data_IF_220653543271
#
_entry.id   IF_220653543271
#
_cell.length_a   1.000
_cell.length_b   1.000
_cell.length_c   1.000
_cell.angle_alpha   90.00
_cell.angle_beta   90.00
_cell.angle_gamma   90.00
#
_symmetry.space_group_name_H-M   'P 1'
#
loop_
_entity.id
_entity.type
_entity.pdbx_description
1 polymer ?
#
# COMPACT_ATOMS: atom_id res chain seq x y z
N UNK A 1 -14.93 -9.52 14.91
CA UNK A 1 -13.94 -9.38 14.54
C UNK A 1 -12.79 -10.92 14.28
N UNK A 2 -11.93 -10.82 13.65
CA UNK A 2 -11.24 -12.05 13.92
C UNK A 2 -9.68 -11.60 14.32
N UNK A 3 -9.44 -12.46 15.36
CA UNK A 3 -8.45 -12.23 16.27
C UNK A 3 -7.11 -12.78 15.68
N UNK A 4 -6.03 -11.88 14.91
CA UNK A 4 -5.03 -12.44 14.77
C UNK A 4 -3.29 -12.38 15.66
N UNK A 5 -3.70 -11.85 16.45
CA UNK A 5 -3.05 -11.66 17.67
C UNK A 5 -4.12 -10.74 18.95
N UNK A 6 -3.09 -10.90 19.89
CA UNK A 6 -3.54 -10.67 21.48
C UNK A 6 -4.51 -9.61 21.25
N UNK A 7 -3.56 -8.22 20.88
CA UNK A 7 -4.35 -7.05 20.15
C UNK A 7 -4.27 -6.71 19.05
N UNK A 8 -4.95 -7.31 17.83
CA UNK A 8 -4.98 -7.07 16.94
C UNK A 8 -6.16 -7.74 16.26
N UNK A 9 -7.34 -6.98 15.80
CA UNK A 9 -8.20 -7.64 15.16
C UNK A 9 -8.55 -7.35 13.94
N UNK A 10 -8.94 -8.05 13.13
CA UNK A 10 -9.52 -7.80 11.36
C UNK A 10 -10.70 -8.34 11.18
N UNK A 11 -11.37 -7.19 9.93
CA UNK A 11 -12.54 -7.66 9.90
C UNK A 11 -12.61 -7.48 8.21
N UNK A 12 -12.71 -8.45 7.27
CA UNK A 12 -12.79 -8.50 5.76
C UNK A 12 -14.27 -8.77 5.01
N UNK A 13 -14.63 -8.60 4.02
CA UNK A 13 -15.88 -9.61 3.26
C UNK A 13 -15.30 -11.02 3.10
N UNK A 14 -14.00 -11.17 2.69
CA UNK A 14 -13.05 -12.36 2.34
C UNK A 14 -13.59 -13.44 3.77
N UNK A 15 -13.75 -12.94 4.49
CA UNK A 15 -14.40 -14.46 5.60
C UNK A 15 -15.36 -14.43 5.31
N UNK A 16 -16.43 -13.89 4.58
CA UNK A 16 -17.67 -14.09 4.56
C UNK A 16 -18.20 -15.45 3.18
N UNK A 17 -17.03 -15.32 2.50
CA UNK A 17 -16.75 -15.90 0.95
C UNK A 17 -16.19 -17.68 1.35
N UNK A 18 -17.62 -18.13 0.56
CA UNK A 18 -17.09 -19.56 0.60
C UNK A 18 -16.24 -19.97 0.04
N UNK A 19 -15.36 -19.31 -1.07
CA UNK A 19 -14.18 -19.88 -1.54
C UNK A 19 -13.31 -18.72 -1.85
N UNK A 20 -12.09 -18.36 -1.36
CA UNK A 20 -11.49 -16.94 -1.29
C UNK A 20 -11.08 -16.43 -2.76
N UNK A 21 -10.89 -17.20 -3.89
CA UNK A 21 -10.57 -16.91 -5.41
C UNK A 21 -12.43 -16.31 -5.58
N UNK A 22 -13.64 -16.70 -5.07
CA UNK A 22 -14.62 -16.19 -5.75
C UNK A 22 -14.65 -14.26 -5.47
N UNK A 23 -14.80 -13.82 -6.32
CA UNK A 23 -14.90 -12.46 -6.93
C UNK A 23 -16.25 -11.72 -6.07
N UNK A 24 -16.20 -10.74 -5.35
CA UNK A 24 -17.10 -9.79 -4.23
C UNK A 24 -17.52 -8.97 -5.04
N UNK A 25 -19.11 -9.44 -6.08
CA UNK A 25 -19.81 -8.18 -6.43
C UNK A 25 -20.20 -7.49 -5.25
N UNK A 26 -20.17 -6.65 -5.01
CA UNK A 26 -21.54 -6.21 -4.21
C UNK A 26 -21.64 -4.27 -4.92
N UNK A 27 -22.75 -4.09 -5.40
CA UNK A 27 -23.29 -2.61 -5.71
C UNK A 27 -24.51 -2.13 -4.73
N UNK A 28 -24.05 -0.44 -5.44
CA UNK A 28 -24.62 0.37 -4.35
C UNK A 28 -25.21 0.19 -2.82
N UNK A 29 -26.78 -0.33 -3.25
CA UNK A 29 -27.01 -0.24 -1.62
C UNK A 29 -26.42 -1.52 -1.15
N UNK A 30 -26.10 -2.31 -1.75
CA UNK A 30 -25.48 -3.62 -0.91
C UNK A 30 -23.91 -3.10 -0.09
N UNK A 31 -23.49 -2.95 -0.86
CA UNK A 31 -22.04 -1.92 -0.63
C UNK A 31 -22.13 -1.68 0.72
N UNK A 32 -23.23 -0.32 0.71
CA UNK A 32 -22.98 0.72 1.77
C UNK A 32 -23.73 0.05 3.41
N UNK A 33 -24.36 -0.65 2.68
CA UNK A 33 -25.50 -1.77 3.95
C UNK A 33 -23.42 -2.86 4.44
N UNK A 34 -23.30 -3.39 3.81
CA UNK A 34 -21.85 -4.23 4.39
C UNK A 34 -20.81 -3.46 5.17
N UNK A 35 -20.66 -1.85 4.48
CA UNK A 35 -19.85 -0.87 5.30
C UNK A 35 -20.06 -0.82 6.45
N UNK A 36 -21.43 -0.29 6.93
CA UNK A 36 -22.73 -0.21 8.17
C UNK A 36 -22.40 -1.19 8.89
N UNK A 37 -22.66 -2.32 8.49
CA UNK A 37 -22.24 -4.21 9.24
C UNK A 37 -20.96 -3.78 9.86
N UNK A 38 -20.10 -3.62 9.34
CA UNK A 38 -18.50 -4.05 10.23
C UNK A 38 -18.52 -2.62 10.68
N UNK A 39 -18.82 -1.30 10.71
CA UNK A 39 -18.65 -0.51 11.66
C UNK A 39 -19.57 -0.49 12.74
N UNK A 40 -20.73 -0.84 12.72
CA UNK A 40 -21.72 -0.66 13.31
C UNK A 40 -22.10 -1.94 14.28
N UNK A 41 -22.25 -3.24 13.67
CA UNK A 41 -22.39 -4.80 14.00
C UNK A 41 -22.05 -5.45 14.21
N UNK A 42 -20.23 -5.00 13.91
CA UNK A 42 -19.25 -5.73 14.54
C UNK A 42 -18.83 -5.47 16.18
N UNK A 43 -18.72 -6.31 16.91
CA UNK A 43 -18.66 -5.87 18.07
C UNK A 43 -17.02 -5.64 18.25
N UNK A 44 -16.14 -4.83 18.54
CA UNK A 44 -14.38 -4.52 18.58
C UNK A 44 -14.16 -3.99 19.56
N UNK A 45 -14.80 -4.46 20.95
CA UNK A 45 -14.30 -3.92 22.40
C UNK A 45 -13.38 -2.26 22.50
N UNK A 46 -12.93 -2.36 23.45
CA UNK A 46 -12.38 -0.73 23.59
C UNK A 46 -11.14 -1.16 22.42
N UNK A 47 -10.94 -0.42 21.45
CA UNK A 47 -9.83 0.13 20.53
C UNK A 47 -9.18 1.30 20.85
N UNK A 48 -7.69 1.26 20.90
CA UNK A 48 -6.75 2.51 20.22
C UNK A 48 -7.45 2.96 19.25
N UNK A 49 -7.18 2.28 18.53
CA UNK A 49 -6.82 2.64 16.88
C UNK A 49 -8.04 1.48 15.81
N UNK A 50 -8.34 2.19 15.32
CA UNK A 50 -9.18 1.62 14.50
C UNK A 50 -8.96 2.03 12.81
N UNK A 51 -8.15 1.50 12.03
CA UNK A 51 -7.55 1.35 10.51
C UNK A 51 -8.85 0.71 9.27
N UNK A 52 -8.92 1.79 9.10
CA UNK A 52 -9.52 1.18 7.60
C UNK A 52 -8.87 1.33 6.82
N UNK A 53 -8.80 0.25 5.68
CA UNK A 53 -8.41 0.28 4.05
C UNK A 53 -9.43 0.28 3.29
N UNK A 54 -9.51 1.56 2.54
CA UNK A 54 -10.23 1.71 1.32
C UNK A 54 -10.00 1.72 0.25
N UNK A 55 -11.10 1.30 -0.85
CA UNK A 55 -11.21 1.03 -1.93
C UNK A 55 -9.75 2.42 -2.65
N UNK A 56 -9.18 2.56 -3.93
CA UNK A 56 -8.25 3.48 -4.01
C UNK A 56 -9.41 4.43 -5.03
N UNK A 57 -9.26 5.74 -4.93
CA UNK A 57 -9.31 6.89 -5.69
C UNK A 57 -10.57 7.74 -4.63
N UNK A 58 -11.02 8.37 -5.57
CA UNK A 58 -12.05 8.96 -4.43
C UNK A 58 -13.82 8.99 -4.45
N UNK A 59 -14.02 7.76 -3.93
CA UNK A 59 -15.49 6.71 -4.33
C UNK A 59 -16.82 6.77 -2.81
N UNK A 60 -18.12 6.98 -3.50
CA UNK A 60 -19.18 6.89 -2.30
C UNK A 60 -18.65 5.94 -1.14
N UNK A 61 -17.65 4.90 -0.97
CA UNK A 61 -16.78 4.06 0.03
C UNK A 61 -16.52 4.67 1.00
N UNK A 62 -15.66 5.53 0.69
CA UNK A 62 -15.29 6.62 1.54
C UNK A 62 -16.24 7.28 2.18
N UNK A 63 -16.77 8.22 1.84
CA UNK A 63 -17.87 9.10 2.17
C UNK A 63 -18.95 8.52 3.43
N UNK A 64 -19.10 7.01 2.59
CA UNK A 64 -19.78 5.77 3.66
C UNK A 64 -19.04 5.86 4.89
N UNK A 65 -17.85 5.58 4.97
CA UNK A 65 -17.27 4.99 6.12
C UNK A 65 -17.18 6.32 7.15
N UNK A 66 -16.88 7.68 6.72
CA UNK A 66 -16.65 8.64 7.22
C UNK A 66 -18.53 8.92 8.05
N UNK A 67 -19.45 8.84 6.87
CA UNK A 67 -20.68 9.15 7.15
C UNK A 67 -20.89 8.24 8.73
N UNK A 68 -20.80 7.04 8.44
CA UNK A 68 -21.08 6.01 9.80
C UNK A 68 -20.08 6.25 10.85
N UNK A 69 -18.77 6.47 11.04
CA UNK A 69 -18.25 6.95 11.82
C UNK A 69 -18.49 8.28 12.59
N UNK A 70 -19.22 9.04 12.18
CA UNK A 70 -19.39 10.67 12.39
C UNK A 70 -19.66 11.18 13.72
N UNK A 71 -20.64 9.79 14.89
CA UNK A 71 -20.17 9.85 16.07
C UNK A 71 -18.57 10.04 16.51
N UNK A 72 -18.31 9.01 15.99
CA UNK A 72 -16.65 8.69 16.32
C UNK A 72 -15.43 9.68 16.29
N UNK A 73 -15.90 10.85 15.59
CA UNK A 73 -14.86 11.73 15.23
C UNK A 73 -14.04 11.33 14.34
N UNK A 74 -13.93 10.73 12.75
CA UNK A 74 -12.58 10.34 12.34
C UNK A 74 -11.27 10.99 12.39
N UNK A 75 -10.36 10.91 13.02
CA UNK A 75 -8.89 11.61 13.24
C UNK A 75 -8.74 12.09 11.80
N UNK A 76 -8.23 11.18 11.12
CA UNK A 76 -8.06 11.80 9.48
C UNK A 76 -7.36 10.68 8.72
N UNK A 77 -7.22 11.14 7.55
CA UNK A 77 -6.47 10.01 5.98
C UNK A 77 -5.34 10.13 6.28
N UNK A 78 -4.84 9.28 6.02
CA UNK A 78 -2.89 8.96 5.25
C UNK A 78 -3.26 8.54 3.73
N UNK A 79 -2.40 9.66 2.96
CA UNK A 79 -2.59 9.28 1.84
C UNK A 79 -1.55 8.18 1.19
N UNK A 80 -2.03 6.97 0.67
CA UNK A 80 -0.53 6.64 0.01
C UNK A 80 -0.62 6.58 -1.55
N UNK A 81 1.37 7.12 -2.00
CA UNK A 81 1.28 7.24 -3.18
C UNK A 81 2.74 6.02 -3.49
N UNK A 82 3.02 6.51 -4.56
CA UNK A 82 4.27 5.55 -5.03
C UNK A 82 5.12 6.90 -6.05
N UNK A 83 6.35 6.83 -6.05
CA UNK A 83 7.20 8.25 -6.66
C UNK A 83 6.74 8.57 -8.33
N UNK A 84 6.33 7.74 -8.92
CA UNK A 84 5.75 8.16 -10.54
C UNK A 84 4.93 9.40 -10.07
N UNK A 85 5.31 10.48 -11.42
CA UNK A 85 4.76 11.48 -11.45
C UNK A 85 3.15 11.33 -11.86
N UNK A 86 2.91 10.39 -12.48
CA UNK A 86 1.27 10.10 -12.63
C UNK A 86 0.30 9.88 -11.30
N UNK A 87 1.14 9.64 -10.33
CA UNK A 87 0.60 9.50 -9.17
C UNK A 87 0.34 10.78 -8.15
N UNK A 88 1.31 11.91 -8.90
CA UNK A 88 1.14 13.34 -8.08
C UNK A 88 -0.24 13.62 -7.92
N UNK A 89 -1.32 13.35 -9.32
CA UNK A 89 -2.39 13.89 -9.91
C UNK A 89 -3.33 13.19 -9.03
N UNK A 90 -3.43 11.76 -8.46
CA UNK A 90 -3.86 11.32 -7.79
C UNK A 90 -3.89 11.40 -6.08
N UNK A 91 -2.36 12.11 -5.83
CA UNK A 91 -2.53 12.26 -4.65
C UNK A 91 -3.11 13.75 -4.53
N UNK A 92 -3.24 14.89 -5.06
CA UNK A 92 -3.82 16.48 -5.34
C UNK A 92 -5.48 15.91 -5.62
N UNK A 93 -6.08 14.69 -6.30
CA UNK A 93 -7.22 14.41 -5.62
C UNK A 93 -7.47 14.21 -4.64
N UNK A 94 -6.81 13.28 -3.86
CA UNK A 94 -7.04 12.74 -2.49
C UNK A 94 -6.91 13.12 -1.56
N UNK A 95 -6.39 14.58 -1.11
CA UNK A 95 -6.16 15.62 -0.77
C UNK A 95 -7.25 16.47 -1.16
N UNK A 96 -7.91 16.87 -2.23
CA UNK A 96 -8.93 17.73 -2.17
C UNK A 96 -10.12 17.11 -2.21
N UNK A 97 -10.50 15.92 -2.27
CA UNK A 97 -11.16 14.96 -1.47
C UNK A 97 -11.54 14.96 -0.33
N UNK A 98 -10.65 14.54 0.62
CA UNK A 98 -10.66 15.04 2.07
C UNK A 98 -11.19 15.99 2.45
N UNK A 99 -10.56 17.28 1.88
CA UNK A 99 -10.68 18.63 1.95
C UNK A 99 -12.50 18.64 1.96
N UNK A 100 -12.65 18.12 0.84
CA UNK A 100 -14.40 18.72 0.46
C UNK A 100 -14.93 17.51 0.92
N UNK A 101 -14.81 16.23 2.20
CA UNK A 101 -15.67 15.66 2.73
C UNK A 101 -14.96 15.95 4.70
N UNK A 102 -14.61 17.08 5.00
CA UNK A 102 -14.18 17.29 6.11
C UNK A 102 -13.03 16.65 6.86
N UNK A 103 -12.40 15.88 6.51
CA UNK A 103 -11.72 14.85 6.73
C UNK A 103 -10.20 15.52 6.53
N UNK A 104 -9.05 15.61 8.14
CA UNK A 104 -7.95 15.98 7.76
C UNK A 104 -6.74 15.50 7.12
N UNK A 105 -5.77 15.23 6.32
CA UNK A 105 -5.30 14.65 6.05
C UNK A 105 -4.23 14.84 7.39
N UNK A 106 -3.74 13.40 7.57
CA UNK A 106 -2.51 13.62 8.96
C UNK A 106 -1.61 13.39 7.70
N UNK A 107 -0.99 13.15 7.02
CA UNK A 107 0.20 12.89 6.15
C UNK A 107 -0.03 11.75 4.62
N UNK A 108 1.39 11.88 4.44
CA UNK A 108 1.41 11.24 3.08
C UNK A 108 2.30 10.50 3.09
N UNK A 109 2.23 8.91 2.38
CA UNK A 109 3.41 7.64 2.61
C UNK A 109 3.63 7.29 1.09
N UNK A 110 5.16 7.55 0.78
CA UNK A 110 5.46 7.03 -0.41
C UNK A 110 6.20 5.79 -0.03
N UNK A 111 4.90 5.15 -0.94
CA UNK A 111 5.32 3.52 -1.19
C UNK A 111 6.37 3.25 -2.39
N UNK A 112 6.58 2.01 -2.08
CA UNK A 112 7.39 1.89 -3.41
C UNK A 112 8.51 2.75 -3.68
N UNK A 113 9.29 3.07 -2.73
CA UNK A 113 10.22 4.33 -3.28
C UNK A 113 11.28 4.30 -3.02
N UNK A 114 11.77 2.46 -3.40
CA UNK A 114 13.21 2.00 -3.27
C UNK A 114 12.94 0.12 -3.11
N UNK A 115 13.95 -0.49 -3.52
CA UNK A 115 14.26 -1.57 -2.95
C UNK A 115 16.05 -1.56 -2.12
N UNK A 116 15.96 -2.15 -1.25
CA UNK A 116 17.41 -2.83 -0.64
C UNK A 116 17.43 -4.11 -0.55
N UNK A 117 18.53 -4.65 -0.75
CA UNK A 117 18.52 -6.21 -0.55
C UNK A 117 19.99 -6.56 -0.79
N UNK A 118 20.16 -7.74 0.34
CA UNK A 118 21.78 -8.21 0.18
C UNK A 118 22.17 -8.57 -1.30
N UNK A 119 23.37 -8.44 -1.88
CA UNK A 119 23.91 -8.77 -3.33
C UNK A 119 23.45 -10.23 -3.41
N UNK A 120 23.87 -11.01 -2.26
CA UNK A 120 23.50 -12.47 -2.61
C UNK A 120 22.09 -12.95 -2.33
N UNK A 121 21.51 -12.08 -2.19
CA UNK A 121 19.81 -12.34 -2.55
C UNK A 121 19.60 -11.79 -4.18
N UNK A 122 20.48 -11.49 -4.81
CA UNK A 122 19.39 -10.71 -6.29
C UNK A 122 20.21 -11.82 -7.39
N UNK A 123 19.24 -11.79 -8.07
CA UNK A 123 19.45 -12.69 -9.24
C UNK A 123 20.20 -12.09 -10.47
N UNK A 124 20.94 -12.52 -10.92
CA UNK A 124 22.07 -12.21 -11.98
C UNK A 124 21.30 -12.88 -13.41
N UNK A 125 21.24 -12.12 -13.99
CA UNK A 125 21.27 -12.28 -15.65
C UNK A 125 21.79 -11.62 -17.11
N UNK A 126 22.40 -12.60 -17.82
CA UNK A 126 22.83 -12.15 -19.07
C UNK A 126 22.08 -12.56 -20.14
N UNK A 127 22.27 -11.03 -20.76
CA UNK A 127 21.31 -11.74 -22.59
C UNK A 127 22.71 -12.03 -23.25
N UNK A 128 22.38 -12.98 -24.13
CA UNK A 128 22.98 -13.84 -25.21
C UNK A 128 22.87 -13.64 -26.24
N UNK A 129 24.01 -13.55 -27.16
CA UNK A 129 24.17 -12.96 -28.33
C UNK A 129 22.87 -13.39 -29.24
N UNK A 130 22.13 -13.92 -29.04
CA UNK A 130 20.53 -14.23 -29.44
C UNK A 130 19.26 -13.20 -29.04
N UNK A 131 19.61 -12.86 -27.99
CA UNK A 131 18.92 -11.80 -27.40
C UNK A 131 17.97 -12.61 -26.02
N UNK A 132 18.34 -13.73 -26.14
CA UNK A 132 17.93 -14.07 -24.35
C UNK A 132 18.08 -14.06 -23.18
N UNK A 133 17.59 -14.16 -22.09
CA UNK A 133 17.91 -13.79 -20.30
C UNK A 133 18.50 -15.22 -20.05
N UNK A 134 19.94 -15.56 -20.21
CA UNK A 134 20.07 -16.54 -19.16
C UNK A 134 20.11 -16.13 -17.60
N UNK A 135 20.21 -17.00 -16.81
CA UNK A 135 20.16 -16.78 -15.49
C UNK A 135 21.48 -17.43 -15.47
N UNK A 136 22.07 -16.38 -14.69
CA UNK A 136 23.81 -16.45 -14.31
C UNK A 136 23.77 -16.45 -12.29
N UNK A 137 23.23 -16.41 -12.25
CA UNK A 137 23.37 -16.00 -10.55
C UNK A 137 23.84 -16.68 -9.85
N UNK A 138 23.82 -18.06 -10.07
CA UNK A 138 24.81 -19.50 -9.00
C UNK A 138 26.42 -19.11 -9.51
N UNK A 139 26.91 -18.80 -10.70
CA UNK A 139 28.02 -18.45 -11.44
C UNK A 139 28.46 -17.46 -11.06
N UNK A 140 27.71 -16.14 -11.02
CA UNK A 140 27.63 -14.81 -10.35
C UNK A 140 28.42 -14.77 -8.82
N UNK A 141 27.46 -15.51 -8.15
CA UNK A 141 27.81 -15.49 -6.65
C UNK A 141 29.32 -16.77 -6.29
N UNK A 142 29.48 -17.29 -7.20
CA UNK A 142 30.59 -18.37 -6.63
C UNK A 142 31.56 -17.45 -7.28
N UNK A 143 31.68 -16.69 -8.34
CA UNK A 143 32.68 -15.72 -8.94
C UNK A 143 33.53 -14.60 -8.14
N UNK A 144 31.83 -13.75 -7.13
CA UNK A 144 32.19 -13.40 -6.35
C UNK A 144 33.05 -13.92 -5.21
N UNK A 145 31.98 -14.99 -4.37
CA UNK A 145 33.10 -15.24 -3.63
C UNK A 145 35.04 -16.09 -4.15
N UNK A 146 34.80 -15.95 -5.03
CA UNK A 146 36.20 -16.57 -5.25
C UNK A 146 37.12 -15.23 -5.45
N UNK A 147 36.29 -14.23 -6.07
CA UNK A 147 37.58 -13.05 -6.74
C UNK A 147 37.21 -11.33 -5.74
N UNK A 148 36.16 -11.48 -5.20
CA UNK A 148 35.39 -10.29 -4.26
C UNK A 148 34.60 -10.66 -3.05
N UNK A 149 34.72 -11.28 -2.13
CA UNK A 149 34.14 -12.37 -1.18
C UNK A 149 33.28 -10.58 -0.29
N UNK A 150 33.80 -9.55 -0.65
CA UNK A 150 33.53 -8.63 0.42
C UNK A 150 32.36 -7.71 -0.27
N UNK A 151 32.07 -7.88 -1.89
CA UNK A 151 30.71 -7.72 -1.95
C UNK A 151 29.31 -8.04 -1.68
N UNK A 152 30.19 -9.48 -1.08
CA UNK A 152 28.55 -10.30 -1.11
C UNK A 152 27.75 -9.87 0.74
N UNK A 153 29.01 -8.77 1.21
CA UNK A 153 28.26 -8.00 2.19
C UNK A 153 27.67 -6.64 1.90
N UNK A 154 27.62 -6.33 0.37
CA UNK A 154 26.92 -4.97 -0.04
C UNK A 154 25.46 -4.88 0.09
N UNK A 155 24.85 -4.10 0.16
CA UNK A 155 23.41 -3.86 0.04
C UNK A 155 23.09 -3.03 -1.26
N UNK A 156 22.10 -3.69 -2.36
CA UNK A 156 22.01 -3.26 -3.46
C UNK A 156 20.95 -2.30 -3.30
N UNK A 157 20.70 -1.26 -3.48
CA UNK A 157 19.85 -0.08 -3.87
C UNK A 157 19.32 0.37 -4.80
N UNK A 158 18.21 0.19 -5.01
CA UNK A 158 17.53 0.91 -6.44
C UNK A 158 16.32 1.52 -6.02
N UNK A 159 15.76 2.91 -7.24
CA UNK A 159 14.98 3.01 -7.40
C UNK A 159 13.78 2.07 -7.75
N UNK A 160 12.49 2.35 -7.24
CA UNK A 160 11.57 0.96 -8.01
C UNK A 160 10.95 1.62 -9.36
N UNK A 161 10.72 2.86 -8.90
CA UNK A 161 10.37 3.52 -9.97
C UNK A 161 11.34 4.94 -10.11
N UNK A 162 11.74 5.64 -11.12
CA UNK A 162 12.05 7.11 -11.44
C UNK A 162 12.20 8.00 -10.57
N UNK A 163 12.58 8.42 -9.80
CA UNK A 163 12.08 9.41 -9.20
C UNK A 163 12.14 10.79 -9.47
N UNK A 164 12.77 10.93 -10.36
CA UNK A 164 13.16 11.96 -11.04
C UNK A 164 12.15 13.74 -11.10
N UNK A 165 11.15 13.17 -10.61
CA UNK A 165 10.12 14.69 -10.53
C UNK A 165 9.98 14.69 -8.76
N UNK A 166 10.87 14.16 -7.76
CA UNK A 166 10.79 14.68 -6.23
C UNK A 166 9.95 13.82 -5.50
N UNK A 167 9.59 12.76 -5.76
CA UNK A 167 8.82 11.80 -5.29
C UNK A 167 7.71 12.68 -4.10
N UNK A 168 7.31 11.80 -2.70
CA UNK A 168 6.37 12.37 -1.70
C UNK A 168 6.87 13.74 -1.11
N UNK A 169 8.17 13.61 -0.36
CA UNK A 169 8.57 15.16 -0.06
C UNK A 169 8.07 16.47 -0.97
N UNK A 170 8.34 15.87 -2.31
CA UNK A 170 7.83 17.17 -2.88
C UNK A 170 6.01 17.05 -2.97
N UNK A 171 5.39 16.34 -3.08
CA UNK A 171 4.23 16.00 -2.67
C UNK A 171 3.62 16.90 -1.58
N UNK A 172 4.21 16.87 -0.79
CA UNK A 172 4.03 17.42 0.82
C UNK A 172 4.36 18.55 1.04
N UNK A 173 5.76 19.19 -0.07
CA UNK A 173 5.74 20.53 0.10
C UNK A 173 4.52 21.37 -0.88
N UNK A 174 3.91 20.58 -1.86
CA UNK A 174 3.00 21.47 -3.09
C UNK A 174 1.62 21.13 -2.34
N UNK A 175 1.62 20.49 -1.14
CA UNK A 175 -0.07 20.33 -0.63
C UNK A 175 -0.27 21.64 0.51
N UNK A 176 0.52 22.48 0.69
CA UNK A 176 0.31 23.47 1.68
C UNK A 176 -0.28 24.27 0.65
#
# INVERSE_FOLDING_TARGET
PVYVEYNLAVMSIGFRLDHPDKPVILRGPGKTAEIKKFLKDVYWDELDFLIVDTPPGTSDEQITVINSLGAANVDGAIIVTTPQQVSLIDVKKGVDFCKQIGVKVLGVVENMSGLSQPIANLKFTKITDNGEMKDVTEWTLEYMREKAPEMLNFIACSEVFDSSGGGAIKMCNEME
#
